data_IF_151934780551
#
_entry.id   IF_151934780551
#
_cell.length_a   1.000
_cell.length_b   1.000
_cell.length_c   1.000
_cell.angle_alpha   90.00
_cell.angle_beta   90.00
_cell.angle_gamma   90.00
#
_symmetry.space_group_name_H-M   'P 1'
#
loop_
_entity.id
_entity.type
_entity.pdbx_description
1 polymer ?
#
# COMPACT_ATOMS: atom_id res chain seq x y z
N UNK A 1 16.97 50.85 3.38
CA UNK A 1 15.95 50.40 4.06
C UNK A 1 15.89 48.77 3.09
N UNK A 2 16.39 48.04 3.61
CA UNK A 2 16.53 46.75 3.14
C UNK A 2 14.87 45.53 3.21
N UNK A 3 14.51 45.58 2.09
CA UNK A 3 13.05 44.75 1.88
C UNK A 3 13.26 43.66 2.70
N UNK A 4 12.43 43.32 4.22
CA UNK A 4 12.16 41.56 4.14
C UNK A 4 11.15 40.96 2.83
N UNK A 5 11.88 39.96 2.06
CA UNK A 5 11.04 38.84 1.50
C UNK A 5 10.58 38.08 2.34
N UNK A 6 9.33 38.37 2.96
CA UNK A 6 9.27 37.16 4.10
C UNK A 6 9.19 35.94 3.32
N UNK A 7 9.41 34.84 2.97
CA UNK A 7 9.74 33.66 2.83
C UNK A 7 8.79 32.96 3.32
N UNK A 8 7.83 32.89 3.53
CA UNK A 8 6.84 31.92 4.25
C UNK A 8 7.37 30.59 4.37
N UNK A 9 7.49 30.19 5.79
CA UNK A 9 8.01 29.15 6.13
C UNK A 9 7.25 27.89 5.92
N UNK A 10 7.76 26.36 4.92
CA UNK A 10 6.63 25.94 4.99
C UNK A 10 5.87 24.93 5.74
N UNK A 11 5.02 24.95 6.10
CA UNK A 11 3.95 24.35 7.11
C UNK A 11 4.74 22.86 7.87
N UNK A 12 4.85 23.05 9.20
CA UNK A 12 5.54 22.23 9.83
C UNK A 12 4.66 20.89 9.70
N UNK A 13 4.65 19.83 9.19
CA UNK A 13 4.00 18.69 9.43
C UNK A 13 3.95 17.99 9.84
N UNK A 14 2.68 17.05 11.12
CA UNK A 14 3.02 15.90 12.13
C UNK A 14 2.51 15.08 11.15
N UNK A 15 3.14 13.48 11.24
CA UNK A 15 2.77 12.40 10.93
C UNK A 15 2.17 11.07 12.10
N UNK A 16 0.95 10.26 12.07
CA UNK A 16 0.25 9.67 12.88
C UNK A 16 1.47 8.97 13.72
N UNK A 17 2.02 8.34 12.96
CA UNK A 17 3.40 7.26 13.01
C UNK A 17 4.79 7.83 12.35
N UNK A 18 5.91 7.76 13.19
CA UNK A 18 7.27 7.81 12.08
C UNK A 18 7.46 9.70 13.01
N UNK A 19 8.84 9.89 12.80
CA UNK A 19 8.98 11.12 12.98
C UNK A 19 9.47 12.56 11.59
N UNK A 20 9.06 11.23 10.39
CA UNK A 20 9.58 12.01 8.54
C UNK A 20 8.54 11.69 8.23
N UNK A 21 8.95 11.75 6.99
CA UNK A 21 7.66 11.02 5.44
C UNK A 21 8.20 9.74 5.23
N UNK A 22 9.89 9.66 5.33
CA UNK A 22 10.13 8.25 5.11
C UNK A 22 9.67 7.28 5.99
N UNK A 23 10.14 7.69 7.43
CA UNK A 23 9.50 6.61 8.75
C UNK A 23 8.11 6.50 8.77
N UNK A 24 7.40 7.47 8.63
CA UNK A 24 6.33 7.42 8.56
C UNK A 24 5.67 6.21 7.36
N UNK A 25 6.22 6.06 6.61
CA UNK A 25 5.55 5.59 5.16
C UNK A 25 6.20 4.26 5.67
N UNK A 26 7.57 4.15 5.77
CA UNK A 26 7.75 2.65 5.57
C UNK A 26 7.07 2.17 7.01
N UNK A 27 6.95 2.28 8.06
CA UNK A 27 6.07 2.02 9.16
C UNK A 27 4.86 1.34 8.55
N UNK A 28 3.73 2.49 8.13
CA UNK A 28 2.73 2.25 7.73
C UNK A 28 2.63 1.45 6.52
N UNK A 29 3.76 1.32 5.30
CA UNK A 29 3.61 0.02 4.56
C UNK A 29 3.92 -1.22 5.15
N UNK A 30 4.52 -1.00 5.72
CA UNK A 30 4.88 -2.88 7.09
C UNK A 30 2.92 -3.16 7.48
N UNK A 31 2.87 -2.29 8.47
CA UNK A 31 1.21 -2.63 9.24
C UNK A 31 0.75 -2.85 7.65
N UNK A 32 0.06 -1.77 6.89
CA UNK A 32 -0.49 -1.87 5.61
C UNK A 32 -0.30 -3.62 4.64
N UNK A 33 0.63 -4.16 5.04
CA UNK A 33 0.72 -5.08 4.21
C UNK A 33 0.98 -5.99 5.23
N UNK A 34 1.03 -6.41 6.65
CA UNK A 34 0.98 -7.40 7.11
C UNK A 34 -0.94 -7.58 7.86
N UNK A 35 -1.46 -6.27 7.65
CA UNK A 35 -2.80 -6.54 7.39
C UNK A 35 -3.67 -7.29 6.08
N UNK A 36 -3.19 -6.40 5.00
CA UNK A 36 -3.80 -7.32 3.61
C UNK A 36 -3.31 -8.81 3.35
N UNK A 37 -1.63 -9.25 3.83
CA UNK A 37 -1.57 -10.50 3.88
C UNK A 37 -2.24 -11.20 4.71
N UNK A 38 -2.38 -10.84 6.15
CA UNK A 38 -3.44 -11.89 6.83
C UNK A 38 -5.09 -11.72 6.34
N UNK A 39 -5.56 -10.56 5.78
CA UNK A 39 -6.67 -10.43 4.95
C UNK A 39 -7.18 -11.97 3.98
N UNK A 40 -6.18 -11.66 2.95
CA UNK A 40 -6.45 -12.27 1.95
C UNK A 40 -5.84 -14.05 1.97
N UNK A 41 -4.76 -14.34 3.54
CA UNK A 41 -5.09 -15.64 3.79
C UNK A 41 -6.49 -16.34 4.54
N UNK A 42 -7.31 -15.28 4.58
CA UNK A 42 -8.40 -15.46 5.69
C UNK A 42 -9.82 -15.46 4.41
N UNK A 43 -9.55 -14.84 3.03
CA UNK A 43 -10.69 -14.96 2.41
C UNK A 43 -11.08 -16.11 1.84
N UNK A 44 -11.12 -17.36 2.05
CA UNK A 44 -11.25 -18.70 1.55
C UNK A 44 -12.68 -19.26 2.67
N UNK A 45 -12.53 -18.57 3.91
CA UNK A 45 -13.52 -18.48 4.78
C UNK A 45 -14.81 -17.07 4.80
N UNK A 46 -14.60 -16.82 3.94
CA UNK A 46 -15.34 -15.65 3.06
C UNK A 46 -15.88 -16.15 1.67
N UNK A 47 -15.66 -17.29 1.07
CA UNK A 47 -15.48 -18.58 -0.34
C UNK A 47 -14.68 -17.00 -1.11
N UNK A 48 -14.13 -16.37 -0.94
CA UNK A 48 -13.15 -15.66 -1.76
C UNK A 48 -12.01 -16.56 -2.22
N UNK A 49 -11.18 -16.07 -3.39
CA UNK A 49 -10.14 -16.51 -3.83
C UNK A 49 -9.11 -16.16 -2.11
N UNK A 50 -7.92 -17.10 -2.52
CA UNK A 50 -6.78 -16.97 -1.14
C UNK A 50 -6.05 -16.29 -2.20
N UNK A 51 -5.18 -15.20 -1.73
CA UNK A 51 -4.19 -14.61 -1.93
C UNK A 51 -3.25 -14.61 -0.69
N UNK A 52 -2.61 -15.71 -1.21
CA UNK A 52 -0.98 -16.06 -0.15
C UNK A 52 0.15 -15.49 -1.60
N UNK A 53 0.52 -14.38 -0.99
CA UNK A 53 1.27 -13.64 -1.75
C UNK A 53 2.77 -13.76 -0.85
N UNK A 54 2.44 -14.49 0.29
CA UNK A 54 3.88 -14.91 1.19
C UNK A 54 4.20 -16.15 -0.37
N UNK A 55 2.98 -17.26 -0.38
CA UNK A 55 3.42 -18.14 -1.11
C UNK A 55 3.96 -18.14 -2.24
N UNK A 56 3.33 -16.98 -2.99
CA UNK A 56 3.49 -17.05 -4.25
C UNK A 56 4.96 -16.08 -4.70
N UNK A 57 5.26 -15.40 -3.49
CA UNK A 57 6.27 -15.02 -3.92
C UNK A 57 7.75 -15.57 -3.53
N UNK A 58 7.39 -16.78 -2.77
CA UNK A 58 7.97 -17.78 -2.42
C UNK A 58 8.61 -18.62 -3.61
N UNK A 59 7.60 -19.04 -3.83
CA UNK A 59 7.72 -19.40 -5.57
C UNK A 59 8.53 -18.72 -6.65
N UNK A 60 8.24 -17.87 -6.73
CA UNK A 60 9.03 -16.70 -7.55
C UNK A 60 10.42 -17.17 -6.96
N UNK A 61 11.13 -16.66 -6.01
CA UNK A 61 11.83 -16.55 -5.07
C UNK A 61 12.88 -18.05 -5.71
N UNK A 62 12.54 -19.14 -5.34
CA UNK A 62 12.99 -20.78 -4.99
C UNK A 62 12.60 -21.53 -5.88
N UNK A 63 11.86 -20.74 -6.93
CA UNK A 63 10.86 -22.12 -7.45
C UNK A 63 10.27 -22.66 -6.95
N UNK A 64 8.95 -23.66 -7.87
CA UNK A 64 8.17 -24.61 -7.92
C UNK A 64 8.72 -25.84 -7.54
N UNK A 65 9.79 -26.48 -7.44
CA UNK A 65 9.76 -27.87 -7.29
C UNK A 65 10.39 -27.18 -5.95
N UNK A 66 10.98 -26.67 -5.43
CA UNK A 66 11.90 -26.47 -4.15
C UNK A 66 10.54 -25.76 -3.09
N UNK A 67 9.96 -25.07 -3.54
CA UNK A 67 8.45 -24.27 -2.87
C UNK A 67 7.29 -25.09 -2.19
N UNK A 68 7.37 -26.32 -3.69
CA UNK A 68 6.19 -27.79 -2.96
C UNK A 68 7.38 -28.60 -2.04
N UNK A 69 8.17 -28.40 -1.99
CA UNK A 69 8.79 -29.22 -1.63
C UNK A 69 8.94 -29.25 0.40
N UNK A 70 9.21 -27.33 0.34
CA UNK A 70 9.34 -26.92 1.68
C UNK A 70 8.39 -25.33 1.93
N UNK A 71 7.34 -26.51 2.06
CA UNK A 71 6.32 -25.00 1.90
C UNK A 71 6.06 -23.80 3.10
N UNK A 72 6.58 -24.52 4.62
CA UNK A 72 6.69 -23.80 5.27
C UNK A 72 8.12 -22.57 5.09
N UNK A 73 9.59 -23.48 4.79
CA UNK A 73 9.97 -22.38 3.87
C UNK A 73 10.11 -21.20 2.98
N UNK A 74 8.82 -21.97 1.82
CA UNK A 74 8.38 -21.04 1.10
C UNK A 74 7.48 -20.21 1.79
N UNK A 75 6.83 -19.84 2.32
CA UNK A 75 5.90 -19.46 3.36
C UNK A 75 6.53 -17.76 3.56
N UNK A 76 7.28 -18.79 4.35
CA UNK A 76 8.22 -17.75 5.52
C UNK A 76 9.09 -16.75 4.51
N UNK A 77 10.18 -17.16 3.84
CA UNK A 77 10.98 -16.69 2.60
C UNK A 77 9.75 -15.39 1.72
N UNK A 78 9.36 -16.06 1.12
CA UNK A 78 8.44 -15.29 0.21
C UNK A 78 7.43 -14.25 1.20
N UNK A 79 6.87 -14.62 2.14
CA UNK A 79 6.27 -13.34 2.83
C UNK A 79 7.83 -12.28 3.53
N UNK A 80 8.73 -12.80 3.56
CA UNK A 80 9.56 -11.59 3.87
C UNK A 80 9.83 -10.59 3.02
N UNK A 81 9.75 -11.30 1.51
CA UNK A 81 10.19 -10.50 0.26
C UNK A 81 8.45 -9.50 -0.14
N UNK A 82 7.35 -10.15 0.22
CA UNK A 82 6.22 -9.15 0.04
C UNK A 82 6.01 -8.12 0.87
N UNK A 83 6.37 -8.66 2.48
CA UNK A 83 6.59 -7.50 3.41
C UNK A 83 7.47 -6.01 2.94
N UNK A 84 8.72 -6.73 2.31
CA UNK A 84 9.66 -5.89 1.96
C UNK A 84 8.98 -5.03 0.70
N UNK A 85 8.93 -5.28 -0.09
CA UNK A 85 7.84 -4.77 -1.96
C UNK A 85 6.79 -3.80 -0.88
N UNK A 86 6.16 -4.56 0.01
CA UNK A 86 5.15 -3.75 0.42
C UNK A 86 5.39 -1.91 1.01
N UNK A 87 6.68 -2.39 2.15
CA UNK A 87 7.53 -1.13 1.99
C UNK A 87 8.13 -0.74 1.22
N UNK A 88 8.52 -0.87 0.43
CA UNK A 88 9.35 -0.03 -0.88
C UNK A 88 7.99 0.96 -1.66
N UNK A 89 6.74 -0.06 -2.11
CA UNK A 89 5.79 0.79 -2.34
C UNK A 89 5.25 2.05 -1.27
N UNK A 90 5.32 1.94 -0.31
CA UNK A 90 4.72 2.86 0.82
C UNK A 90 5.62 4.02 0.93
N UNK A 91 7.01 3.92 0.44
CA UNK A 91 7.93 4.71 0.45
C UNK A 91 7.89 5.56 -0.77
N UNK A 92 7.43 4.74 -2.01
CA UNK A 92 7.44 5.48 -3.16
C UNK A 92 5.95 6.27 -3.18
N UNK A 93 4.91 5.70 -2.62
CA UNK A 93 3.69 6.76 -1.79
C UNK A 93 3.87 7.70 -0.94
N UNK A 94 4.51 7.25 0.37
CA UNK A 94 5.17 8.72 0.80
C UNK A 94 5.84 9.77 0.22
N UNK A 95 6.82 9.59 -0.05
CA UNK A 95 8.04 10.26 -0.75
C UNK A 95 7.97 10.84 -2.16
N UNK A 96 6.93 10.38 -2.95
CA UNK A 96 6.58 10.47 -4.33
C UNK A 96 5.19 11.02 -4.92
N UNK A 97 4.49 9.79 -4.55
CA UNK A 97 2.80 9.77 -4.96
C UNK A 97 2.38 10.52 -4.66
N UNK A 98 2.05 10.66 -2.90
CA UNK A 98 1.28 11.62 -2.07
C UNK A 98 1.12 13.12 -2.24
N UNK A 99 2.46 13.55 -2.36
CA UNK A 99 2.90 14.83 -2.39
C UNK A 99 2.63 15.32 -4.41
N UNK A 100 2.92 14.71 -5.06
CA UNK A 100 2.49 14.50 -6.14
C UNK A 100 1.10 14.48 -6.78
N UNK A 101 0.27 13.91 -6.18
CA UNK A 101 -0.82 13.98 -6.42
C UNK A 101 -1.60 15.42 -5.70
N UNK A 102 -1.17 15.90 -4.97
CA UNK A 102 -1.66 17.31 -4.13
C UNK A 102 -1.03 18.57 -4.93
N UNK A 103 0.11 18.57 -6.03
CA UNK A 103 0.78 19.35 -6.67
C UNK A 103 -0.47 19.04 -8.16
N UNK A 104 -0.86 17.84 -8.63
CA UNK A 104 -1.41 17.09 -9.67
C UNK A 104 -3.15 17.83 -10.22
N UNK A 105 -4.04 17.27 -8.78
CA UNK A 105 -4.83 17.03 -8.77
C UNK A 105 -5.14 18.51 -7.16
N UNK A 106 -6.18 19.43 -7.27
CA UNK A 106 -5.90 20.60 -6.47
C UNK A 106 -6.71 19.78 -5.63
N UNK A 107 -7.82 18.99 -5.90
CA UNK A 107 -9.01 18.58 -4.46
C UNK A 107 -7.84 17.85 -3.55
N UNK A 108 -6.76 17.18 -4.24
CA UNK A 108 -6.02 16.20 -3.19
C UNK A 108 -5.26 17.12 -2.71
N UNK A 109 -4.82 18.47 -3.13
CA UNK A 109 -3.75 18.54 -1.91
C UNK A 109 -3.83 19.45 -0.34
N UNK A 110 -5.11 19.26 0.14
CA UNK A 110 -5.23 19.49 1.49
C UNK A 110 -4.33 18.31 2.24
N UNK A 111 -4.05 18.74 3.00
CA UNK A 111 -3.33 17.76 4.62
C UNK A 111 -4.39 17.21 5.54
N UNK A 112 -5.67 16.40 5.16
CA UNK A 112 -6.20 15.83 5.84
C UNK A 112 -6.22 14.83 5.91
N UNK A 113 -7.26 14.23 7.19
CA UNK A 113 -7.41 12.60 7.03
C UNK A 113 -8.23 11.93 5.97
N UNK A 114 -9.26 12.82 5.13
CA UNK A 114 -10.31 11.91 4.49
C UNK A 114 -9.26 11.59 3.19
N UNK A 115 -8.19 13.46 2.95
CA UNK A 115 -7.82 13.60 1.27
C UNK A 115 -6.45 12.58 1.74
N UNK A 116 -5.67 12.31 3.08
CA UNK A 116 -4.88 11.18 3.02
C UNK A 116 -5.03 9.96 2.70
N UNK A 117 -6.83 9.17 3.30
CA UNK A 117 -7.22 8.14 2.80
C UNK A 117 -7.20 7.98 1.55
N UNK A 118 -7.84 8.66 0.72
CA UNK A 118 -8.39 8.87 -0.70
C UNK A 118 -6.75 8.97 -1.49
N UNK A 119 -5.85 9.40 -1.37
CA UNK A 119 -4.78 9.10 -1.75
C UNK A 119 -4.02 7.88 -1.26
N UNK A 120 -4.05 7.12 -0.28
CA UNK A 120 -4.24 5.99 0.11
C UNK A 120 -4.88 4.67 -0.90
N UNK A 121 -5.94 5.46 -0.84
CA UNK A 121 -7.10 4.99 -2.06
C UNK A 121 -6.55 4.45 -3.40
N UNK A 122 -6.38 5.42 -3.88
CA UNK A 122 -6.18 5.90 -5.22
C UNK A 122 -4.78 5.12 -5.28
N UNK A 123 -3.97 4.73 -4.35
CA UNK A 123 -2.41 3.57 -4.48
C UNK A 123 -2.66 2.60 -4.41
N UNK A 124 -3.68 2.31 -3.62
CA UNK A 124 -4.04 1.23 -3.81
C UNK A 124 -4.44 0.48 -4.90
N UNK A 125 -5.16 0.79 -5.68
CA UNK A 125 -6.16 1.37 -6.72
C UNK A 125 -4.89 0.89 -7.90
N UNK A 126 -4.19 1.82 -8.13
CA UNK A 126 -2.50 1.69 -8.83
C UNK A 126 -2.10 0.55 -9.05
N UNK A 127 -1.87 0.39 -7.83
CA UNK A 127 -1.47 -1.04 -7.75
C UNK A 127 -2.06 -2.30 -8.05
N UNK A 128 -3.56 -2.15 -7.61
CA UNK A 128 -4.68 -3.67 -8.10
C UNK A 128 -4.24 -3.48 -9.68
N UNK A 129 -3.96 -2.21 -10.31
CA UNK A 129 -3.85 -2.21 -12.21
C UNK A 129 -2.75 -3.04 -12.30
N UNK A 130 -1.07 -2.63 -11.32
CA UNK A 130 -0.51 -3.05 -12.03
C UNK A 130 -0.33 -4.50 -11.73
N UNK A 131 -0.81 -4.96 -10.45
CA UNK A 131 -0.91 -6.14 -10.40
C UNK A 131 -1.34 -7.21 -11.05
N UNK A 132 -2.92 -6.87 -11.34
CA UNK A 132 -3.52 -7.70 -12.35
C UNK A 132 -3.19 -7.88 -13.64
N UNK A 133 -3.09 -6.27 -14.50
CA UNK A 133 -2.75 -6.37 -15.84
C UNK A 133 -0.86 -6.78 -15.92
N UNK A 134 -0.20 -6.63 -15.07
CA UNK A 134 0.93 -7.33 -15.47
C UNK A 134 1.66 -8.30 -14.47
N UNK A 135 2.27 -8.03 -13.01
CA UNK A 135 2.57 -8.98 -12.31
C UNK A 135 2.24 -10.30 -12.32
N UNK A 136 0.86 -10.66 -11.81
CA UNK A 136 -0.08 -11.81 -12.02
C UNK A 136 0.54 -12.79 -13.19
N UNK A 137 -0.09 -12.02 -14.25
CA UNK A 137 -0.22 -12.58 -15.60
C UNK A 137 1.43 -13.06 -16.07
N UNK A 138 2.40 -12.11 -15.93
CA UNK A 138 3.69 -12.05 -16.77
C UNK A 138 4.17 -12.62 -15.41
N UNK A 139 4.35 -12.72 -14.31
CA UNK A 139 5.16 -13.41 -13.35
C UNK A 139 4.56 -14.76 -12.86
N UNK A 140 3.40 -14.68 -12.20
CA UNK A 140 2.68 -15.94 -11.91
C UNK A 140 2.35 -16.85 -12.78
N UNK A 141 1.51 -16.62 -13.94
CA UNK A 141 1.01 -17.18 -15.00
C UNK A 141 2.12 -18.12 -15.82
N UNK A 142 3.26 -17.51 -16.20
CA UNK A 142 4.35 -18.42 -16.74
C UNK A 142 4.97 -19.41 -15.70
N UNK A 143 5.20 -18.69 -14.74
CA UNK A 143 5.87 -19.60 -13.18
C UNK A 143 4.36 -21.19 -13.16
N UNK A 144 3.61 -20.62 -13.26
CA UNK A 144 2.26 -21.84 -12.98
C UNK A 144 2.00 -22.31 -14.27
N UNK A 145 2.04 -22.38 -15.66
CA UNK A 145 1.99 -23.11 -16.88
C UNK A 145 2.57 -24.79 -16.75
N UNK A 146 3.84 -24.58 -16.24
CA UNK A 146 4.29 -26.65 -16.11
C UNK A 146 3.19 -26.91 -15.56
N UNK A 147 2.47 -26.33 -14.39
CA UNK A 147 1.44 -27.32 -13.34
C UNK A 147 -0.23 -27.46 -13.87
N UNK A 148 -0.05 -26.63 -15.37
CA UNK A 148 -1.39 -26.10 -15.81
C UNK A 148 -2.34 -25.25 -15.53
N UNK A 149 -2.09 -24.52 -14.13
CA UNK A 149 -2.75 -23.15 -13.65
C UNK A 149 -2.27 -21.96 -14.37
N UNK A 150 -3.39 -21.39 -15.08
CA UNK A 150 -3.67 -20.31 -15.82
C UNK A 150 -3.95 -19.38 -15.04
N UNK A 151 -3.22 -18.37 -15.62
CA UNK A 151 -3.08 -16.71 -15.23
C UNK A 151 -3.21 -15.27 -16.32
N UNK A 152 -4.54 -15.15 -16.41
CA UNK A 152 -4.90 -14.20 -17.79
C UNK A 152 -4.69 -13.02 -16.99
N UNK A 153 -4.92 -12.25 -18.43
CA UNK A 153 -4.73 -10.46 -17.88
C UNK A 153 -5.63 -10.29 -17.60
N UNK A 154 -5.72 -9.18 -16.49
CA UNK A 154 -7.01 -8.39 -15.59
C UNK A 154 -7.18 -9.50 -14.71
N UNK A 155 -6.68 -10.90 -14.38
CA UNK A 155 -7.02 -11.93 -13.53
C UNK A 155 -8.38 -12.20 -14.18
N UNK A 156 -8.69 -12.44 -15.61
CA UNK A 156 -9.71 -13.05 -16.02
C UNK A 156 -10.00 -14.32 -15.77
N UNK A 157 -8.68 -15.09 -15.59
CA UNK A 157 -8.47 -16.22 -15.18
C UNK A 157 -7.57 -15.81 -14.33
N UNK A 158 -7.51 -17.39 -12.89
CA UNK A 158 -6.57 -17.71 -12.03
C UNK A 158 -7.14 -18.81 -11.12
N UNK A 159 -6.40 -19.86 -12.04
CA UNK A 159 -7.38 -21.28 -11.44
C UNK A 159 -8.57 -21.42 -11.94
N UNK A 160 -9.53 -21.91 -10.91
CA UNK A 160 -10.52 -21.50 -10.77
C UNK A 160 -11.96 -20.85 -10.88
N UNK A 161 -11.18 -19.66 -10.49
CA UNK A 161 -11.89 -18.46 -10.09
C UNK A 161 -12.39 -17.00 -11.21
N UNK A 162 -12.03 -17.32 -12.35
CA UNK A 162 -12.15 -16.46 -13.01
C UNK A 162 -11.87 -14.79 -12.42
N UNK A 163 -12.86 -13.90 -12.83
CA UNK A 163 -13.12 -12.85 -12.93
C UNK A 163 -13.52 -12.30 -11.33
N UNK A 164 -13.24 -13.57 -10.48
CA UNK A 164 -13.42 -13.15 -8.66
C UNK A 164 -12.43 -13.14 -8.47
N UNK A 165 -11.54 -13.53 -9.13
CA UNK A 165 -10.26 -13.19 -8.72
C UNK A 165 -9.74 -11.45 -8.66
N UNK A 166 -9.97 -10.57 -9.59
CA UNK A 166 -9.75 -9.72 -10.25
C UNK A 166 -10.49 -8.82 -9.08
N UNK A 167 -11.78 -8.98 -8.70
CA UNK A 167 -12.30 -8.25 -7.77
C UNK A 167 -12.23 -8.07 -6.10
N UNK A 168 -11.34 -9.73 -6.24
CA UNK A 168 -10.99 -10.24 -4.51
C UNK A 168 -9.49 -9.42 -4.88
N UNK A 169 -8.80 -9.00 -5.52
CA UNK A 169 -7.58 -8.46 -5.76
C UNK A 169 -7.97 -7.04 -5.78
N UNK A 170 -8.78 -6.65 -6.63
CA UNK A 170 -9.44 -5.29 -6.11
C UNK A 170 -9.46 -4.59 -4.76
N UNK A 171 -10.51 -5.64 -3.48
CA UNK A 171 -10.58 -5.60 -2.22
C UNK A 171 -9.10 -5.71 -1.17
N UNK A 172 -8.47 -6.81 -1.97
CA UNK A 172 -7.01 -6.95 -1.41
C UNK A 172 -6.54 -5.79 -0.98
N UNK A 173 -6.07 -5.00 -2.07
CA UNK A 173 -5.47 -3.75 -2.62
C UNK A 173 -6.15 -2.67 -1.57
N UNK A 174 -7.43 -2.65 -1.44
CA UNK A 174 -8.23 -1.56 -1.46
C UNK A 174 -8.12 -1.59 0.94
N UNK A 175 -8.11 -2.94 1.31
CA UNK A 175 -7.58 -2.97 2.19
C UNK A 175 -6.19 -2.34 2.62
N UNK A 176 -5.42 -2.70 1.47
CA UNK A 176 -3.76 -2.02 2.09
C UNK A 176 -4.00 -0.59 1.87
N UNK A 177 -4.54 0.10 1.15
CA UNK A 177 -4.80 1.14 0.74
C UNK A 177 -5.56 2.03 1.60
N UNK A 178 -6.49 1.63 2.31
CA UNK A 178 -7.14 2.24 3.50
C UNK A 178 -6.08 2.44 4.44
N UNK A 179 -5.63 1.47 4.96
CA UNK A 179 -4.53 1.30 5.88
C UNK A 179 -3.32 2.30 5.97
N UNK A 180 -2.90 2.58 4.57
CA UNK A 180 -1.78 3.16 4.31
C UNK A 180 -2.18 4.36 4.17
N UNK A 181 -2.93 4.94 4.05
CA UNK A 181 -3.38 6.07 3.59
C UNK A 181 -3.75 6.89 4.87
N UNK A 182 -4.47 6.20 5.60
CA UNK A 182 -4.82 6.47 7.51
C UNK A 182 -3.84 6.68 8.08
N UNK A 183 -2.94 5.30 7.91
CA UNK A 183 -1.69 5.16 9.07
C UNK A 183 0.04 6.46 8.55
N UNK A 184 -0.06 6.74 7.96
CA UNK A 184 0.59 7.78 7.12
C UNK A 184 0.03 9.36 7.46
N UNK A 185 -1.12 9.52 7.24
CA UNK A 185 -1.81 10.61 7.72
C UNK A 185 -0.72 11.79 7.94
N UNK A 186 -0.15 12.51 7.29
CA UNK A 186 0.50 13.88 7.59
C UNK A 186 -0.83 15.13 7.26
N UNK A 187 -0.49 15.72 8.56
CA UNK A 187 -1.44 17.37 8.97
C UNK A 187 -0.59 18.11 8.90
N UNK A 188 -0.93 19.25 8.61
CA UNK A 188 -0.13 20.70 9.69
C UNK A 188 -0.42 20.20 11.02
N UNK A 189 0.53 21.26 11.44
CA UNK A 189 0.82 20.90 13.18
C UNK A 189 -0.30 21.79 13.55
N UNK A 190 -1.01 22.98 13.23
CA UNK A 190 -2.15 23.66 13.66
C UNK A 190 -3.29 22.80 13.75
N UNK A 191 -3.63 22.09 12.80
CA UNK A 191 -4.69 21.44 12.16
C UNK A 191 -4.70 20.14 13.42
N UNK A 192 -3.76 19.52 13.85
CA UNK A 192 -2.84 18.66 15.02
C UNK A 192 -3.77 18.71 16.12
N UNK A 193 -3.15 20.00 15.87
CA UNK A 193 -3.19 20.62 17.84
C UNK A 193 -5.16 21.01 17.99
N UNK A 194 -5.51 21.54 16.88
CA UNK A 194 -6.74 21.52 17.06
C UNK A 194 -8.04 20.35 17.21
N UNK A 195 -7.35 19.58 16.37
CA UNK A 195 -8.15 17.80 16.11
C UNK A 195 -7.70 17.44 17.89
N UNK A 196 -7.03 18.10 18.63
CA UNK A 196 -6.78 17.62 20.19
C UNK A 196 -7.44 18.27 21.28
N UNK A 197 -7.98 19.65 20.73
CA UNK A 197 -8.72 20.45 21.74
C UNK A 197 -7.08 21.35 22.50
N UNK A 198 -6.00 20.92 21.97
CA UNK A 198 -4.85 21.97 22.47
C UNK A 198 -4.80 23.28 21.80
N UNK A 199 -5.23 24.30 22.49
CA UNK A 199 -5.98 25.82 21.91
C UNK A 199 -3.76 26.42 21.44
N UNK A 200 -3.99 27.05 20.39
CA UNK A 200 -2.81 27.42 19.76
C UNK A 200 -2.76 29.07 21.21
N UNK A 201 -2.29 28.73 22.07
CA UNK A 201 -1.17 29.91 23.09
C UNK A 201 -0.49 30.52 22.32
N UNK A 202 -0.59 31.49 20.70
CA UNK A 202 -0.06 31.79 19.78
C UNK A 202 -0.75 33.28 19.63
N UNK A 203 -1.27 34.19 20.30
CA UNK A 203 -1.34 35.41 20.57
C UNK A 203 -2.15 36.17 21.81
N UNK A 204 -1.35 36.23 22.53
CA UNK A 204 -1.22 37.77 23.82
C UNK A 204 -0.15 37.51 24.46
N UNK A 205 0.78 38.76 23.45
CA UNK A 205 2.16 39.35 23.83
C UNK A 205 2.29 40.28 22.70
#
# INVERSE_FOLDING_TARGET
>A
MPMHEGGAEAPKVKYLIGKTAGTSAAIAGFIATMIATVSGLWFPGARLPQFDFNTLNGYLLLGLTTGFTNSIQNFVIGGVVHTIDGVIWALIFGLIVHPALGVWVKGLRPMTPTVNLMKGLIWGWALWIISSALWMPLLIGPLFAPIGVGVGPFLTSFGPYGVQALFTNLFWHTIWGVNLGLLFNPMPISKWMSARGMGTTAGMG
#
